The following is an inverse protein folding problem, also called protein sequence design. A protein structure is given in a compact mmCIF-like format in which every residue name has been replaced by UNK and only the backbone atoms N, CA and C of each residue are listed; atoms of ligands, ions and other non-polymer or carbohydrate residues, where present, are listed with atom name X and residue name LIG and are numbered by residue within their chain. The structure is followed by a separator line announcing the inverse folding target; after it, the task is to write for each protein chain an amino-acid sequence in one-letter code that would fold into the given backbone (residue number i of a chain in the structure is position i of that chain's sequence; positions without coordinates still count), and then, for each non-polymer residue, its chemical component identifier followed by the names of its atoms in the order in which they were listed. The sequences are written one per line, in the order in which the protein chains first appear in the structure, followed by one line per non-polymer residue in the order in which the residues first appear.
data_IF_772273390427
#
_entry.id   IF_772273390427
#
_cell.length_a   1.000
_cell.length_b   1.000
_cell.length_c   1.000
_cell.angle_alpha   90.00
_cell.angle_beta   90.00
_cell.angle_gamma   90.00
#
_symmetry.space_group_name_H-M   'P 1'
#
loop_
_entity.id
_entity.type
_entity.pdbx_description
1 polymer ?
#
# COMPACT_ATOMS: atom_id res chain seq x y z
N UNK A 1 -70.76 3.91 -8.66
CA UNK A 1 -69.65 3.40 -7.46
C UNK A 1 -69.45 2.37 -8.10
N UNK A 2 -67.79 2.06 -8.51
CA UNK A 2 -66.87 2.02 -7.51
C UNK A 2 -65.38 2.49 -8.65
N UNK A 3 -64.98 3.72 -8.71
CA UNK A 3 -63.59 3.64 -9.25
C UNK A 3 -62.16 2.72 -8.54
N UNK A 4 -62.25 1.98 -9.02
CA UNK A 4 -60.80 0.76 -8.53
C UNK A 4 -59.30 1.83 -8.75
N UNK A 5 -59.28 2.20 -7.54
CA UNK A 5 -58.24 3.22 -7.52
C UNK A 5 -56.60 2.42 -7.20
N UNK A 6 -56.44 2.25 -8.32
CA UNK A 6 -54.62 1.55 -8.90
C UNK A 6 -53.62 2.18 -7.52
N UNK A 7 -53.72 1.32 -6.31
CA UNK A 7 -52.22 1.81 -5.27
C UNK A 7 -51.19 1.41 -5.91
N UNK A 8 -50.52 2.66 -6.41
CA UNK A 8 -49.14 2.36 -6.78
C UNK A 8 -47.83 2.42 -5.35
N UNK A 9 -48.09 1.58 -5.17
CA UNK A 9 -46.99 1.29 -4.78
C UNK A 9 -45.19 1.53 -4.98
N UNK A 10 -44.76 3.08 -4.67
CA UNK A 10 -43.53 3.36 -4.64
C UNK A 10 -42.70 2.92 -3.83
N UNK A 11 -42.61 0.99 -4.46
CA UNK A 11 -41.19 0.95 -3.73
C UNK A 11 -39.66 1.92 -3.89
N UNK A 12 -39.55 2.48 -2.79
CA UNK A 12 -38.14 3.20 -2.48
C UNK A 12 -36.72 2.29 -3.12
N UNK A 13 -36.74 2.36 -4.28
CA UNK A 13 -35.67 2.20 -5.01
C UNK A 13 -34.60 3.12 -4.27
N UNK A 14 -33.88 2.30 -3.85
CA UNK A 14 -32.43 2.91 -3.51
C UNK A 14 -31.13 2.98 -4.39
N UNK A 15 -31.29 4.50 -5.18
CA UNK A 15 -30.47 4.03 -6.17
C UNK A 15 -28.59 4.39 -5.78
N UNK A 16 -28.16 3.00 -6.13
CA UNK A 16 -27.26 2.48 -6.03
C UNK A 16 -26.69 3.51 -6.88
N UNK A 17 -26.52 4.74 -6.77
CA UNK A 17 -25.14 5.51 -8.22
C UNK A 17 -24.04 5.08 -7.66
N UNK A 18 -23.95 3.83 -8.37
CA UNK A 18 -22.62 2.92 -9.03
C UNK A 18 -21.40 4.23 -8.78
N UNK A 19 -20.82 5.38 -8.23
CA UNK A 19 -20.05 6.02 -8.65
C UNK A 19 -18.90 5.16 -9.32
N UNK A 20 -18.77 6.01 -10.78
CA UNK A 20 -17.71 4.64 -11.67
C UNK A 20 -16.23 4.93 -11.33
N UNK A 21 -15.76 3.65 -10.41
CA UNK A 21 -14.77 3.76 -9.80
C UNK A 21 -13.60 3.63 -11.09
N UNK A 22 -13.14 4.58 -11.66
CA UNK A 22 -11.83 4.46 -12.27
C UNK A 22 -11.38 3.08 -12.36
N UNK A 23 -11.36 2.33 -13.57
CA UNK A 23 -10.78 0.71 -13.05
C UNK A 23 -9.59 0.49 -12.13
N UNK A 24 -9.54 -0.15 -10.84
CA UNK A 24 -8.82 0.47 -10.20
C UNK A 24 -7.66 -1.45 -10.55
N UNK A 25 -6.28 -0.95 -10.77
CA UNK A 25 -5.13 -2.02 -11.83
C UNK A 25 -5.22 -3.28 -10.24
N UNK A 26 -5.92 -4.37 -10.12
CA UNK A 26 -5.41 -5.26 -9.65
C UNK A 26 -3.71 -5.59 -9.19
N UNK A 27 -3.29 -5.63 -8.15
CA UNK A 27 -1.87 -5.92 -7.49
C UNK A 27 -2.44 -7.58 -7.85
N UNK A 28 -1.17 -8.38 -8.65
CA UNK A 28 -1.04 -9.79 -8.15
C UNK A 28 -1.19 -10.47 -6.95
N UNK A 29 -0.66 -10.00 -6.14
CA UNK A 29 -1.35 -10.36 -4.51
C UNK A 29 -1.91 -9.51 -3.68
N UNK A 30 -2.88 -10.38 -3.38
CA UNK A 30 -4.43 -9.28 -2.71
C UNK A 30 -3.87 -9.19 -0.97
N UNK A 31 -3.43 -7.95 -1.15
CA UNK A 31 -3.00 -6.91 0.29
C UNK A 31 -4.17 -6.57 1.07
N UNK A 32 -4.74 -7.21 2.30
CA UNK A 32 -5.69 -7.61 3.30
C UNK A 32 -5.71 -6.16 4.11
N UNK A 33 -6.36 -5.35 4.52
CA UNK A 33 -7.13 -4.95 5.81
C UNK A 33 -6.37 -3.26 5.07
N UNK A 34 -6.42 -2.05 6.03
CA UNK A 34 -6.15 -0.44 5.90
C UNK A 34 -4.67 -0.35 5.42
N UNK A 35 -3.73 -1.29 5.49
CA UNK A 35 -2.95 -1.06 5.34
C UNK A 35 -2.66 -1.57 3.90
N UNK A 36 -2.84 -2.55 3.23
CA UNK A 36 -3.54 -3.04 1.98
C UNK A 36 -4.02 -2.21 1.11
N UNK A 37 -5.31 -2.12 1.56
CA UNK A 37 -6.15 -0.70 0.97
C UNK A 37 -4.94 0.51 0.12
N UNK A 38 -4.36 1.06 1.12
CA UNK A 38 -3.72 2.08 0.72
C UNK A 38 -2.45 2.06 -0.25
N UNK A 39 -2.06 0.51 -0.03
CA UNK A 39 -1.12 -0.25 -0.61
C UNK A 39 -1.50 -0.42 -2.84
N UNK A 40 -2.43 -0.81 -2.68
CA UNK A 40 -3.13 -1.40 -3.79
C UNK A 40 -3.75 -0.28 -4.71
N UNK A 41 -3.89 1.37 -3.78
CA UNK A 41 -4.46 2.83 -4.32
C UNK A 41 -3.11 3.19 -4.75
N UNK A 42 -1.75 2.70 -3.91
CA UNK A 42 -0.63 3.47 -4.38
C UNK A 42 -0.82 2.57 -5.62
N UNK A 43 -0.12 1.58 -5.77
CA UNK A 43 0.06 0.76 -6.66
C UNK A 43 -0.56 0.80 -8.22
N UNK A 44 -2.22 0.63 -7.89
CA UNK A 44 -2.94 1.31 -9.16
C UNK A 44 -2.97 2.51 -9.67
N UNK A 45 -2.73 3.69 -8.43
CA UNK A 45 -2.06 5.18 -9.41
C UNK A 45 -0.71 5.04 -9.97
N UNK A 46 0.03 4.48 -9.39
CA UNK A 46 1.76 4.09 -10.17
C UNK A 46 1.56 3.66 -11.28
N UNK A 47 0.74 2.61 -11.60
CA UNK A 47 0.73 1.88 -12.78
C UNK A 47 0.03 2.32 -14.04
N UNK A 48 -1.18 3.54 -13.31
CA UNK A 48 -1.68 4.34 -14.29
C UNK A 48 -0.56 5.44 -14.85
N UNK A 49 -0.08 6.29 -14.03
CA UNK A 49 0.98 6.89 -14.54
C UNK A 49 2.14 6.86 -15.05
N UNK A 50 2.65 5.34 -14.91
CA UNK A 50 3.77 4.74 -15.37
C UNK A 50 4.91 5.15 -14.54
N UNK A 51 4.89 5.23 -13.36
CA UNK A 51 5.81 5.75 -12.63
C UNK A 51 6.55 4.81 -11.29
N UNK A 52 6.22 3.73 -11.86
CA UNK A 52 6.57 2.45 -10.66
C UNK A 52 8.00 2.98 -9.92
N UNK A 53 8.63 2.74 -10.82
CA UNK A 53 10.48 2.96 -10.30
C UNK A 53 10.44 3.84 -9.08
N UNK A 54 9.76 4.98 -9.51
CA UNK A 54 10.29 5.99 -8.97
C UNK A 54 9.27 6.18 -7.35
N UNK A 55 8.00 5.49 -7.78
CA UNK A 55 7.40 5.35 -6.37
C UNK A 55 8.02 4.23 -5.18
N UNK A 56 9.06 3.08 -6.40
CA UNK A 56 9.28 2.06 -4.82
C UNK A 56 10.95 2.91 -4.57
N UNK A 57 11.22 3.56 -5.21
CA UNK A 57 12.68 4.44 -4.46
C UNK A 57 12.15 5.05 -3.45
N UNK A 58 11.23 6.08 -3.70
CA UNK A 58 10.38 6.84 -2.58
C UNK A 58 10.24 5.80 -1.67
N UNK A 59 9.43 4.94 -1.93
CA UNK A 59 9.06 4.23 -0.46
C UNK A 59 10.48 3.48 0.35
N UNK A 60 11.16 2.95 -0.61
CA UNK A 60 12.25 2.34 0.20
C UNK A 60 13.31 3.21 1.05
N UNK A 61 13.38 4.47 0.61
CA UNK A 61 14.04 5.96 1.11
C UNK A 61 13.12 6.54 2.36
N UNK A 62 11.51 6.54 2.14
CA UNK A 62 10.69 7.10 3.08
C UNK A 62 10.72 5.56 4.50
N UNK A 63 10.87 4.51 3.91
CA UNK A 63 11.12 2.96 4.84
C UNK A 63 12.42 3.14 6.14
N UNK A 64 13.80 3.55 5.31
CA UNK A 64 14.97 4.23 6.06
C UNK A 64 14.97 5.26 7.11
N UNK A 65 14.20 6.71 6.38
CA UNK A 65 14.02 7.90 6.60
C UNK A 65 13.22 7.27 7.94
N UNK A 66 12.19 6.84 8.20
CA UNK A 66 11.33 6.39 9.65
C UNK A 66 11.67 5.52 10.43
N UNK A 67 12.82 4.89 10.11
CA UNK A 67 13.63 4.14 11.08
C UNK A 67 15.08 5.03 11.57
N UNK A 68 15.59 5.71 10.71
CA UNK A 68 16.55 6.50 11.01
C UNK A 68 16.33 7.90 12.03
N UNK A 69 15.11 8.53 11.61
CA UNK A 69 14.97 9.59 12.19
C UNK A 69 13.28 9.75 13.76
N UNK A 70 14.29 9.21 14.85
CA UNK A 70 13.30 9.24 15.73
C UNK A 70 12.45 10.00 16.19
N UNK A 71 12.63 11.24 15.80
CA UNK A 71 12.07 12.86 15.89
C UNK A 71 10.92 12.64 14.78
N UNK A 72 10.68 12.11 13.92
CA UNK A 72 10.14 12.03 12.64
C UNK A 72 9.03 10.97 12.88
N UNK A 73 9.24 10.28 13.56
CA UNK A 73 8.87 8.77 13.88
C UNK A 73 7.35 9.55 15.11
N UNK A 74 8.28 10.52 16.33
CA UNK A 74 7.58 10.81 17.53
C UNK A 74 6.63 11.77 16.56
N UNK A 75 6.76 12.56 15.77
CA UNK A 75 6.18 13.48 14.92
C UNK A 75 4.63 12.77 14.47
N UNK A 76 5.41 11.42 13.48
CA UNK A 76 3.89 11.03 13.52
C UNK A 76 2.92 10.67 14.52
N UNK A 77 3.39 9.96 14.98
CA UNK A 77 2.90 9.50 16.25
C UNK A 77 2.44 10.45 17.39
N UNK A 78 2.57 11.09 17.08
CA UNK A 78 1.76 12.35 17.91
C UNK A 78 0.36 13.00 17.56
N UNK A 79 -0.83 12.64 18.81
CA UNK A 79 -2.14 12.74 17.93
C UNK A 79 -2.60 14.25 18.58
N UNK A 80 -1.75 14.97 19.39
CA UNK A 80 -1.60 15.98 19.48
C UNK A 80 -1.70 17.70 18.66
N UNK A 81 -0.80 17.16 17.40
CA UNK A 81 -0.67 18.01 16.66
C UNK A 81 -1.83 18.08 15.76
N UNK A 82 -2.12 19.43 15.32
CA UNK A 82 -3.26 19.36 14.15
C UNK A 82 -2.94 19.23 12.80
N UNK A 83 -4.18 18.62 12.16
CA UNK A 83 -3.62 17.83 10.88
C UNK A 83 -2.91 18.80 10.01
N UNK A 84 -3.38 19.38 9.84
CA UNK A 84 -3.23 20.81 8.31
C UNK A 84 -1.27 21.13 8.85
N UNK A 85 -1.11 20.98 10.23
CA UNK A 85 0.31 21.39 10.68
C UNK A 85 1.08 20.01 9.87
N UNK A 86 0.84 18.98 10.18
CA UNK A 86 1.12 17.33 10.01
C UNK A 86 1.34 17.76 8.67
N UNK A 87 0.51 17.88 7.71
CA UNK A 87 0.53 17.95 6.51
C UNK A 87 1.50 19.22 5.98
N UNK A 88 1.56 20.53 6.18
CA UNK A 88 2.23 21.22 5.86
C UNK A 88 3.67 21.04 6.16
N UNK A 89 4.16 20.62 7.31
CA UNK A 89 5.47 19.75 7.01
C UNK A 89 5.90 18.93 6.94
N UNK A 90 4.74 17.75 6.15
CA UNK A 90 5.34 16.74 5.38
C UNK A 90 5.35 16.86 3.71
N UNK A 91 4.96 18.43 3.08
CA UNK A 91 4.66 19.16 2.20
C UNK A 91 6.37 19.29 2.22
N UNK A 92 6.39 20.25 3.14
CA UNK A 92 8.18 21.11 3.17
C UNK A 92 9.07 20.02 3.06
N UNK A 93 8.84 19.20 3.98
CA UNK A 93 10.21 18.34 4.09
C UNK A 93 10.18 17.25 2.86
N UNK A 94 8.92 17.11 2.26
CA UNK A 94 9.01 16.23 1.21
C UNK A 94 9.32 16.84 -0.47
N UNK A 95 9.19 18.41 -0.41
CA UNK A 95 9.64 19.06 -1.42
C UNK A 95 11.39 19.46 -1.75
N UNK A 96 11.23 19.58 -0.39
CA UNK A 96 13.08 19.70 -0.28
C UNK A 96 13.47 18.10 -0.68
N UNK A 97 13.42 17.56 -0.83
CA UNK A 97 13.96 16.07 -1.15
C UNK A 97 13.32 15.82 -2.22
N UNK A 98 12.41 16.27 -3.28
CA UNK A 98 12.28 16.14 -4.77
C UNK A 98 11.58 14.75 -4.74
N UNK A 99 10.42 14.08 -3.78
CA UNK A 99 9.76 13.05 -3.75
C UNK A 99 8.98 13.12 -4.72
N UNK A 100 8.30 12.04 -5.46
CA UNK A 100 7.40 11.59 -6.45
C UNK A 100 5.83 12.57 -5.89
N UNK A 101 5.00 13.42 -7.03
CA UNK A 101 3.20 14.00 -6.75
C UNK A 101 2.64 12.67 -5.79
N UNK A 102 2.87 11.13 -6.66
CA UNK A 102 2.17 10.18 -5.97
C UNK A 102 2.18 10.04 -4.38
N UNK A 103 3.49 9.81 -4.18
CA UNK A 103 4.09 9.70 -2.57
C UNK A 103 3.35 10.70 -1.35
N UNK A 104 3.45 12.20 -2.41
CA UNK A 104 2.98 12.95 -1.43
C UNK A 104 1.39 13.00 -1.11
N UNK A 105 0.74 12.69 -2.44
CA UNK A 105 -0.60 12.58 -1.96
C UNK A 105 -1.02 11.60 -1.28
N UNK A 106 -0.65 10.25 -1.27
CA UNK A 106 -0.35 8.88 -0.52
C UNK A 106 -0.33 9.40 1.13
N UNK A 107 1.06 10.48 1.19
CA UNK A 107 1.26 11.10 2.84
C UNK A 107 0.14 11.44 3.03
N UNK A 108 -0.31 12.57 1.80
CA UNK A 108 -1.65 13.90 2.64
C UNK A 108 -2.96 12.85 2.66
N UNK A 109 -3.07 11.90 2.13
CA UNK A 109 -4.46 11.38 2.21
C UNK A 109 -4.49 10.06 3.46
N UNK A 110 -3.26 9.75 3.71
CA UNK A 110 -3.19 9.19 5.65
C UNK A 110 -3.17 10.33 6.55
N UNK A 111 -2.41 11.38 6.42
CA UNK A 111 -2.38 12.00 7.61
C UNK A 111 -3.55 12.80 7.71
N UNK A 112 -4.47 12.64 6.63
CA UNK A 112 -5.95 14.05 6.22
C UNK A 112 -7.25 12.45 7.29
N UNK A 113 -6.72 11.13 6.95
CA UNK A 113 -7.50 10.27 7.86
C UNK A 113 -6.64 9.65 9.10
N UNK A 114 -6.02 10.66 9.67
CA UNK A 114 -5.04 10.21 10.62
C UNK A 114 -4.87 8.99 10.99
N UNK A 115 -4.30 8.31 9.90
CA UNK A 115 -3.61 6.87 9.71
C UNK A 115 -1.94 6.72 9.53
N UNK A 116 -1.48 8.15 10.12
CA UNK A 116 0.18 8.32 9.63
C UNK A 116 0.60 7.01 10.19
N UNK A 117 0.25 6.71 11.87
CA UNK A 117 0.51 5.43 12.32
C UNK A 117 0.49 4.16 12.06
N UNK A 118 -0.11 3.51 10.66
CA UNK A 118 0.40 2.91 9.92
C UNK A 118 1.31 3.10 8.67
N UNK A 119 1.73 3.71 8.32
CA UNK A 119 2.58 4.16 7.33
C UNK A 119 3.65 3.21 7.13
N UNK A 120 4.45 2.59 8.08
CA UNK A 120 5.13 1.43 8.37
C UNK A 120 4.58 0.32 7.91
N UNK A 121 3.59 -0.04 8.17
CA UNK A 121 2.81 -1.15 7.59
C UNK A 121 2.43 -0.78 6.15
N UNK A 122 2.09 0.02 5.47
CA UNK A 122 1.59 0.83 4.37
C UNK A 122 2.99 0.13 3.48
N UNK A 123 4.04 0.84 4.18
CA UNK A 123 5.25 0.80 3.32
C UNK A 123 5.80 -0.86 2.99
N UNK A 124 5.83 -1.89 3.88
CA UNK A 124 6.26 -3.09 3.85
C UNK A 124 4.78 -3.82 2.94
N UNK A 125 3.62 -3.79 3.09
CA UNK A 125 2.96 -4.13 2.16
C UNK A 125 3.11 -3.93 0.84
N UNK A 126 3.27 -2.64 0.56
CA UNK A 126 3.74 -2.25 -0.83
C UNK A 126 4.87 -2.52 -1.48
N UNK A 127 6.14 -2.92 -0.76
CA UNK A 127 7.43 -3.76 -0.54
C UNK A 127 7.05 -5.09 -1.08
N UNK A 128 5.83 -6.05 -0.69
CA UNK A 128 5.75 -6.88 -0.52
C UNK A 128 5.17 -7.14 -2.27
N UNK A 129 3.96 -6.30 -2.41
CA UNK A 129 3.36 -6.24 -3.83
C UNK A 129 4.73 -6.30 -4.88
N UNK A 130 5.44 -5.30 -4.50
CA UNK A 130 6.65 -5.32 -5.70
C UNK A 130 7.51 -6.42 -5.61
N UNK A 131 7.99 -7.13 -5.03
CA UNK A 131 8.55 -8.11 -4.89
C UNK A 131 7.65 -9.28 -5.60
N UNK A 132 6.48 -9.48 -5.48
CA UNK A 132 6.08 -10.19 -6.05
C UNK A 132 6.25 -10.03 -7.79
N UNK A 133 5.80 -8.94 -7.66
CA UNK A 133 5.59 -8.38 -9.40
C UNK A 133 7.41 -8.32 -10.24
N UNK A 134 8.51 -8.69 -9.20
CA UNK A 134 9.45 -9.33 -9.64
C UNK A 134 9.79 -10.64 -9.80
N UNK A 135 8.82 -11.39 -9.27
CA UNK A 135 8.70 -12.98 -8.98
C UNK A 135 9.97 -13.30 -8.22
N UNK A 136 10.48 -12.33 -6.36
CA UNK A 136 11.09 -12.87 -5.62
C UNK A 136 10.14 -13.62 -5.09
N UNK A 137 10.46 -14.56 -4.30
CA UNK A 137 9.58 -15.44 -3.07
C UNK A 137 10.75 -15.38 -2.51
N UNK A 138 10.05 -14.77 -1.15
CA UNK A 138 10.95 -15.15 0.15
C UNK A 138 10.32 -15.88 0.88
N UNK A 139 11.28 -16.91 0.94
CA UNK A 139 11.48 -18.67 2.08
C UNK A 139 12.27 -18.45 3.00
N UNK A 140 11.34 -18.75 4.16
CA UNK A 140 12.10 -19.31 5.05
C UNK A 140 12.54 -20.32 5.17
N UNK A 141 13.90 -20.37 5.86
CA UNK A 141 14.40 -22.25 5.66
C UNK A 141 15.09 -22.34 7.37
N UNK A 142 14.19 -23.55 7.97
CA UNK A 142 14.51 -23.87 9.20
C UNK A 142 15.72 -24.86 9.21
N UNK A 143 16.88 -25.20 9.57
CA UNK A 143 17.26 -26.13 10.03
C UNK A 143 17.44 -26.51 11.00
N UNK A 144 17.55 -27.87 11.31
CA UNK A 144 18.27 -28.46 12.54
C UNK A 144 19.61 -28.29 13.19
N UNK A 145 20.58 -28.02 12.27
CA UNK A 145 22.25 -27.77 12.67
C UNK A 145 22.51 -26.80 11.80
N UNK A 146 23.34 -26.36 12.29
CA UNK A 146 23.79 -24.91 11.50
C UNK A 146 24.37 -25.49 9.95
N UNK A 147 24.08 -24.91 8.78
CA UNK A 147 24.33 -25.61 7.66
C UNK A 147 25.96 -25.04 7.29
N UNK A 148 26.55 -25.91 6.68
CA UNK A 148 27.41 -25.64 6.19
C UNK A 148 27.62 -24.97 4.70
N UNK A 149 28.56 -24.16 4.37
CA UNK A 149 28.05 -23.22 2.82
C UNK A 149 27.67 -24.50 1.64
N UNK A 150 28.33 -25.55 1.41
CA UNK A 150 27.87 -25.91 0.49
C UNK A 150 26.35 -26.40 0.34
N UNK A 151 25.31 -26.11 1.26
CA UNK A 151 24.21 -26.63 1.71
C UNK A 151 23.26 -25.29 0.59
N UNK A 152 23.61 -24.21 1.03
CA UNK A 152 22.49 -23.15 0.24
C UNK A 152 22.26 -23.20 -1.11
N UNK A 153 23.58 -23.52 -1.82
CA UNK A 153 23.38 -23.74 -3.19
C UNK A 153 22.45 -24.64 -3.55
N UNK A 154 22.52 -26.41 -3.13
CA UNK A 154 21.92 -27.04 -3.16
C UNK A 154 20.11 -26.51 -3.48
N UNK A 155 19.55 -26.14 -1.84
CA UNK A 155 18.52 -25.48 -1.22
C UNK A 155 17.94 -24.60 -2.50
N UNK A 156 18.89 -23.38 -2.64
CA UNK A 156 18.66 -22.84 -4.01
C UNK A 156 18.00 -23.77 -5.24
N UNK A 157 18.70 -24.59 -5.52
CA UNK A 157 18.72 -25.16 -7.13
C UNK A 157 17.22 -26.16 -6.68
N UNK A 158 17.15 -26.60 -5.63
CA UNK A 158 16.03 -27.13 -5.23
C UNK A 158 14.41 -26.74 -5.14
N UNK A 159 14.72 -25.35 -4.40
CA UNK A 159 13.89 -24.31 -4.69
C UNK A 159 13.68 -23.76 -5.93
N UNK A 160 14.45 -23.59 -7.14
CA UNK A 160 13.81 -23.05 -8.06
C UNK A 160 12.74 -24.14 -9.08
N UNK A 161 13.44 -25.26 -8.97
CA UNK A 161 12.18 -26.23 -9.91
C UNK A 161 11.29 -26.16 -8.83
N UNK A 162 10.81 -26.04 -7.73
CA UNK A 162 9.71 -26.03 -7.22
C UNK A 162 8.62 -24.91 -7.42
N UNK A 163 9.54 -23.82 -7.67
CA UNK A 163 8.58 -22.58 -8.25
C UNK A 163 9.16 -22.02 -10.03
N UNK A 164 9.20 -22.97 -10.69
CA UNK A 164 8.89 -22.99 -12.31
C UNK A 164 7.86 -23.50 -12.46
N UNK A 165 7.79 -24.90 -11.38
CA UNK A 165 6.28 -25.48 -11.14
C UNK A 165 5.10 -25.84 -11.24
N UNK A 166 4.50 -24.08 -10.51
CA UNK A 166 3.62 -23.18 -10.59
C UNK A 166 3.48 -22.19 -11.35
#
# INVERSE_FOLDING_TARGET
MSGSKTILTLTRQFSSTSVKSSAMIKPPVPVFGIAGRYATALYSAAMKEKKMDAVEKDVKDLNVVMAKDKKLAEFVLNPLLKVNIKIDTLKKIFAKKNYSPLTLNLLVTMAENRRLKSLTSVLDCFTGIMSTIRGEIVCEVVTAKAPGCPYFSRVRESFEIICEEK
#
